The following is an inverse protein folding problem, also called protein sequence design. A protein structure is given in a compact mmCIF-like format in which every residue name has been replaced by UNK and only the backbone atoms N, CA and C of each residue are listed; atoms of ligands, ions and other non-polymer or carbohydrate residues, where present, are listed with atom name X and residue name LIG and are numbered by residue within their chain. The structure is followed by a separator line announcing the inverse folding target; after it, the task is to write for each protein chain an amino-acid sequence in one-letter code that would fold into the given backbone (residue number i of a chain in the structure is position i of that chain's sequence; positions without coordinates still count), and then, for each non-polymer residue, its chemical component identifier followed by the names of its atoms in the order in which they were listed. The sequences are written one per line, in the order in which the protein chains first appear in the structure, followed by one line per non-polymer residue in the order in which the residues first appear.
data_IF_620933328349
#
_entry.id   IF_620933328349
#
_cell.length_a   1.000
_cell.length_b   1.000
_cell.length_c   1.000
_cell.angle_alpha   90.00
_cell.angle_beta   90.00
_cell.angle_gamma   90.00
#
_symmetry.space_group_name_H-M   'P 1'
#
loop_
_entity.id
_entity.type
_entity.pdbx_description
1 polymer ?
#
# COMPACT_ATOMS: atom_id res chain seq x y z
N UNK A 1 30.05 -15.27 11.50
CA UNK A 1 29.40 -14.95 12.22
C UNK A 1 28.35 -14.30 10.89
N UNK A 2 26.78 -15.13 10.88
CA UNK A 2 26.11 -14.68 10.30
C UNK A 2 25.50 -13.89 10.86
N UNK A 3 24.92 -12.31 10.92
CA UNK A 3 24.19 -11.55 11.26
C UNK A 3 22.48 -11.66 10.98
N UNK A 4 21.99 -12.67 11.69
CA UNK A 4 20.65 -13.11 11.33
C UNK A 4 19.89 -11.14 11.67
N UNK A 5 20.13 -11.17 10.00
CA UNK A 5 18.95 -9.76 10.17
C UNK A 5 17.56 -9.82 10.11
N UNK A 6 16.73 -10.40 11.57
CA UNK A 6 15.60 -10.34 11.99
C UNK A 6 14.35 -10.05 11.42
N UNK A 7 14.94 -8.64 10.97
CA UNK A 7 14.02 -7.50 10.72
C UNK A 7 13.86 -7.93 8.90
N UNK A 8 13.22 -8.75 8.14
CA UNK A 8 12.50 -8.78 7.32
C UNK A 8 11.63 -7.94 6.64
N UNK A 9 11.70 -7.29 5.76
CA UNK A 9 10.69 -6.07 5.47
C UNK A 9 10.10 -6.57 3.60
N UNK A 10 9.04 -6.62 3.43
CA UNK A 10 8.46 -6.49 2.27
C UNK A 10 8.20 -5.22 1.88
N UNK A 11 8.22 -4.28 0.66
CA UNK A 11 8.18 -3.61 -0.19
C UNK A 11 6.78 -3.61 -1.05
N UNK A 12 6.07 -2.30 -0.73
CA UNK A 12 4.61 -2.84 -1.48
C UNK A 12 4.82 -1.60 -2.43
N UNK A 13 5.07 -1.31 -3.53
CA UNK A 13 4.73 -0.12 -4.42
C UNK A 13 3.54 0.14 -5.30
N UNK A 14 2.83 1.38 -4.71
CA UNK A 14 1.31 1.53 -4.90
C UNK A 14 1.02 2.62 -6.21
N UNK A 15 0.57 2.93 -7.19
CA UNK A 15 0.12 3.86 -8.01
C UNK A 15 -1.00 4.63 -7.93
N UNK A 16 -1.41 5.72 -7.62
CA UNK A 16 -2.59 6.62 -7.64
C UNK A 16 -2.99 6.41 -8.85
N UNK A 17 -4.38 5.96 -8.90
CA UNK A 17 -4.83 6.03 -10.11
C UNK A 17 -6.23 7.08 -10.28
N UNK A 18 -6.83 7.21 -9.34
CA UNK A 18 -7.97 8.56 -9.24
C UNK A 18 -7.67 9.16 -8.00
N UNK A 19 -8.14 10.44 -7.66
CA UNK A 19 -7.64 11.44 -6.39
C UNK A 19 -6.87 12.68 -7.48
N UNK A 20 -7.12 13.91 -6.32
CA UNK A 20 -6.33 15.37 -6.40
C UNK A 20 -4.66 15.04 -6.10
N UNK A 21 -3.79 15.84 -6.67
CA UNK A 21 -3.08 15.98 -6.08
C UNK A 21 -2.85 16.15 -3.96
N UNK A 22 -3.63 17.14 -4.23
CA UNK A 22 -3.97 17.42 -2.62
C UNK A 22 -4.21 16.24 -1.62
N UNK A 23 -4.87 15.38 -2.60
CA UNK A 23 -5.59 14.42 -1.49
C UNK A 23 -4.24 12.92 -1.48
N UNK A 24 -3.36 12.88 -1.96
CA UNK A 24 -2.42 11.84 -2.46
C UNK A 24 -1.53 11.76 -1.41
N UNK A 25 -1.87 11.61 0.04
CA UNK A 25 -0.53 12.19 0.58
C UNK A 25 -0.98 11.08 2.60
N UNK A 26 -0.19 11.04 2.96
CA UNK A 26 -0.37 9.76 4.48
C UNK A 26 -1.38 9.60 4.99
N UNK A 27 -2.20 10.85 5.17
CA UNK A 27 -3.36 10.79 6.19
C UNK A 27 -4.58 9.72 5.39
N UNK A 28 -4.74 10.29 4.32
CA UNK A 28 -5.70 9.74 3.55
C UNK A 28 -4.97 8.17 2.53
N UNK A 29 -4.07 8.13 2.51
CA UNK A 29 -4.05 6.83 2.42
C UNK A 29 -3.91 5.69 3.82
N UNK A 30 -3.51 6.55 4.99
CA UNK A 30 -3.87 5.97 6.58
C UNK A 30 -5.68 5.50 6.75
N UNK A 31 -6.27 6.66 6.57
CA UNK A 31 -7.87 6.33 6.18
C UNK A 31 -8.16 5.24 5.65
N UNK A 32 -7.78 5.26 3.99
CA UNK A 32 -8.02 3.93 3.45
C UNK A 32 -7.76 2.63 3.86
N UNK A 33 -6.18 2.52 4.33
CA UNK A 33 -5.41 1.28 4.60
C UNK A 33 -6.00 0.58 6.07
N UNK A 34 -6.63 1.80 6.94
CA UNK A 34 -7.39 1.22 8.03
C UNK A 34 -9.20 0.90 8.07
N UNK A 35 -9.79 1.86 7.01
CA UNK A 35 -10.84 1.33 6.80
C UNK A 35 -11.48 -0.17 6.27
N UNK A 36 -10.32 -0.17 5.08
CA UNK A 36 -10.15 -1.45 4.39
C UNK A 36 -9.53 -2.78 4.99
N UNK A 37 -8.51 -2.64 6.13
CA UNK A 37 -8.17 -3.15 7.19
C UNK A 37 -9.20 -3.72 8.39
N UNK A 38 -9.96 -2.99 8.57
CA UNK A 38 -11.07 -3.13 9.56
C UNK A 38 -12.21 -3.71 8.86
N UNK A 39 -12.58 -3.79 7.71
CA UNK A 39 -13.62 -4.43 6.30
C UNK A 39 -12.90 -6.05 6.30
N UNK A 40 -11.43 -5.94 5.81
CA UNK A 40 -11.34 -7.38 5.39
C UNK A 40 -11.18 -8.63 6.99
N UNK A 41 -10.34 -7.90 8.07
CA UNK A 41 -9.38 -8.67 9.10
C UNK A 41 -10.36 -8.44 10.44
N UNK A 42 -11.60 -7.32 10.47
CA UNK A 42 -11.97 -6.90 11.74
C UNK A 42 -11.19 -6.21 12.42
N UNK A 43 -11.55 -4.97 13.39
CA UNK A 43 -10.60 -4.79 14.76
C UNK A 43 -9.86 -5.28 15.10
N UNK A 44 -9.30 -6.39 15.24
CA UNK A 44 -8.07 -6.67 15.78
C UNK A 44 -7.27 -8.20 15.41
N UNK A 45 -7.78 -8.44 14.04
CA UNK A 45 -7.23 -8.93 12.89
C UNK A 45 -6.56 -8.23 12.22
N UNK A 46 -6.34 -7.12 12.02
CA UNK A 46 -5.63 -6.17 10.82
C UNK A 46 -4.43 -5.87 11.18
N UNK A 47 -3.65 -4.94 11.08
CA UNK A 47 -2.44 -4.59 10.80
C UNK A 47 -3.12 -2.86 10.84
N UNK A 48 -2.42 -2.37 12.58
CA UNK A 48 -2.56 -1.31 12.65
C UNK A 48 -1.31 -0.52 11.63
N UNK A 49 -2.06 0.33 10.69
CA UNK A 49 -1.44 1.48 9.41
C UNK A 49 -0.27 2.34 10.54
N UNK A 50 -0.68 2.58 11.07
CA UNK A 50 0.56 4.02 12.18
C UNK A 50 1.79 3.00 12.19
N UNK A 51 1.89 1.53 12.35
CA UNK A 51 3.16 0.81 11.95
C UNK A 51 3.90 0.88 10.69
N UNK A 52 3.43 0.97 9.60
CA UNK A 52 3.68 1.27 8.31
C UNK A 52 4.59 2.42 7.60
N UNK A 53 5.47 2.17 7.42
CA UNK A 53 6.42 2.93 7.09
C UNK A 53 6.04 3.57 5.19
N UNK A 54 5.90 4.77 4.70
CA UNK A 54 5.56 5.30 3.40
C UNK A 54 6.76 6.29 2.83
N UNK A 55 6.62 6.09 1.66
CA UNK A 55 7.66 7.09 0.96
C UNK A 55 6.82 7.30 -0.07
N UNK A 56 6.55 8.69 -0.61
CA UNK A 56 5.73 9.12 -1.66
C UNK A 56 6.51 9.52 -2.75
N UNK A 57 6.25 9.41 -4.11
CA UNK A 57 7.08 10.20 -5.04
C UNK A 57 6.82 11.61 -4.80
N UNK A 58 8.00 12.58 -5.89
CA UNK A 58 7.66 13.94 -5.70
C UNK A 58 6.21 14.72 -6.21
N UNK A 59 5.71 13.80 -6.85
CA UNK A 59 4.90 14.09 -7.76
C UNK A 59 3.19 13.63 -7.24
N UNK A 60 3.32 12.77 -5.91
CA UNK A 60 2.06 11.99 -5.33
C UNK A 60 1.92 11.10 -6.33
N UNK A 61 2.36 10.49 -7.29
CA UNK A 61 1.71 9.53 -8.09
C UNK A 61 1.64 8.26 -7.98
N UNK A 62 2.79 8.01 -6.66
CA UNK A 62 3.25 6.71 -6.18
C UNK A 62 3.66 6.51 -5.06
N UNK A 63 3.38 5.76 -4.06
CA UNK A 63 4.27 5.44 -3.25
C UNK A 63 4.36 3.83 -2.69
N UNK A 64 5.67 3.84 -1.88
CA UNK A 64 6.09 2.68 -1.45
C UNK A 64 5.87 2.27 0.23
N UNK A 65 5.01 1.74 0.25
CA UNK A 65 4.60 0.87 1.83
C UNK A 65 5.64 -0.30 2.14
N UNK A 66 6.68 0.10 3.13
CA UNK A 66 7.57 -1.12 3.85
C UNK A 66 6.28 -1.51 5.11
N UNK A 67 6.29 -2.66 4.79
CA UNK A 67 5.79 -3.78 5.73
C UNK A 67 6.62 -4.83 6.20
N UNK A 68 6.17 -4.87 7.74
CA UNK A 68 6.93 -6.65 8.19
C UNK A 68 6.27 -7.61 7.35
N UNK A 69 7.31 -8.49 6.70
CA UNK A 69 6.83 -9.40 5.65
C UNK A 69 5.92 -10.69 6.19
N UNK A 70 5.79 -10.81 7.54
CA UNK A 70 4.82 -11.62 8.06
C UNK A 70 3.13 -10.51 7.89
N UNK A 71 3.53 -9.56 8.08
CA UNK A 71 1.74 -8.44 8.00
C UNK A 71 2.03 -8.10 6.04
N UNK A 72 2.85 -8.74 5.61
CA UNK A 72 2.45 -7.47 4.03
C UNK A 72 1.20 -8.19 3.29
N UNK A 73 0.93 -9.75 3.08
CA UNK A 73 0.43 -10.23 2.67
C UNK A 73 -1.34 -9.53 3.03
N UNK A 74 -1.54 -8.88 4.31
CA UNK A 74 -2.34 -7.97 5.01
C UNK A 74 -2.97 -7.03 3.84
N UNK A 75 -1.59 -5.89 3.69
CA UNK A 75 -1.28 -5.19 2.82
C UNK A 75 -1.76 -4.64 1.68
N UNK A 76 -1.24 -5.96 1.11
CA UNK A 76 -1.83 -6.18 -0.42
C UNK A 76 -3.18 -6.73 -0.59
N UNK A 77 -4.01 -7.88 0.55
CA UNK A 77 -5.30 -7.86 0.51
C UNK A 77 -6.39 -6.25 0.58
N UNK A 78 -5.78 -5.66 1.61
CA UNK A 78 -6.18 -4.72 2.22
C UNK A 78 -6.71 -3.68 0.81
N UNK A 79 -5.64 -3.21 0.13
CA UNK A 79 -5.47 -2.22 -1.31
C UNK A 79 -6.16 -3.14 -2.44
N UNK A 80 -5.77 -4.85 -2.45
CA UNK A 80 -6.77 -5.01 -3.46
C UNK A 80 -8.22 -4.81 -3.26
N UNK A 81 -8.66 -5.15 -1.47
CA UNK A 81 -9.92 -4.51 -1.52
C UNK A 81 -10.61 -3.20 -2.01
N UNK A 82 -9.94 -2.69 -1.84
CA UNK A 82 -10.10 -0.92 -1.92
C UNK A 82 -10.18 -0.86 -3.23
N UNK A 83 -9.41 -1.14 -4.47
CA UNK A 83 -9.00 -1.30 -5.93
C UNK A 83 -10.63 -1.73 -5.95
N UNK A 84 -11.14 -2.94 -5.54
CA UNK A 84 -12.33 -3.51 -5.97
C UNK A 84 -13.79 -3.04 -5.86
N UNK A 85 -14.17 -2.13 -4.52
CA UNK A 85 -15.04 -1.62 -4.12
C UNK A 85 -15.39 -0.39 -4.92
N UNK A 86 -14.29 0.17 -5.66
CA UNK A 86 -14.61 0.92 -6.86
C UNK A 86 -15.59 0.70 -7.89
N UNK A 87 -15.66 -0.86 -7.66
CA UNK A 87 -16.96 -0.85 -8.79
C UNK A 87 -18.25 -1.41 -8.34
N UNK A 88 -18.58 -0.99 -6.85
CA UNK A 88 -19.35 -0.78 -6.68
C UNK A 88 -19.96 0.84 -6.59
N UNK A 89 -21.41 1.19 -6.70
CA UNK A 89 -21.42 2.44 -7.13
C UNK A 89 -22.20 3.49 -6.26
N UNK A 90 -22.29 3.14 -4.78
CA UNK A 90 -21.89 3.93 -3.75
C UNK A 90 -20.46 4.72 -3.99
N UNK A 91 -20.98 5.51 -3.71
CA UNK A 91 -20.00 6.71 -3.39
C UNK A 91 -18.63 6.16 -2.34
N UNK A 92 -17.34 4.96 -3.31
CA UNK A 92 -16.44 5.29 -2.41
C UNK A 92 -16.46 6.43 -1.36
N UNK A 93 -16.33 6.83 -0.26
CA UNK A 93 -15.95 7.89 0.85
C UNK A 93 -14.66 8.15 0.70
N UNK A 94 -13.79 7.36 -0.08
CA UNK A 94 -12.45 7.39 0.06
C UNK A 94 -11.97 8.33 -1.57
N UNK A 95 -11.12 8.96 -1.04
CA UNK A 95 -10.40 10.44 -1.88
C UNK A 95 -9.53 9.98 -3.02
N UNK A 96 -8.77 8.89 -2.92
CA UNK A 96 -7.91 8.14 -3.27
C UNK A 96 -7.86 6.34 -3.91
N UNK A 97 -8.05 6.47 -5.77
CA UNK A 97 -7.74 5.41 -5.98
C UNK A 97 -6.54 4.60 -6.03
N UNK A 98 -5.90 3.77 -5.31
CA UNK A 98 -4.94 2.77 -5.84
C UNK A 98 -5.04 1.63 -6.46
N UNK A 99 -3.17 1.79 -7.03
CA UNK A 99 -3.34 0.18 -7.79
C UNK A 99 -2.01 -0.68 -7.17
N UNK A 100 -1.93 -1.53 -6.59
CA UNK A 100 -0.07 -2.25 -6.89
C UNK A 100 -0.04 -2.41 -8.14
N UNK A 101 1.32 -1.85 -8.32
CA UNK A 101 2.77 -2.12 -9.34
C UNK A 101 3.38 -3.21 -9.37
N UNK A 102 3.74 -3.45 -8.05
CA UNK A 102 5.01 -3.81 -8.13
C UNK A 102 5.15 -4.32 -6.24
N UNK A 103 6.05 -5.57 -5.93
CA UNK A 103 5.97 -6.29 -4.69
C UNK A 103 7.51 -6.95 -4.81
N UNK A 104 8.43 -6.29 -3.10
CA UNK A 104 9.50 -7.23 -3.54
C UNK A 104 9.96 -7.35 -1.90
N UNK A 105 11.09 -7.83 -1.57
CA UNK A 105 11.55 -8.33 -0.51
C UNK A 105 12.74 -6.78 -0.11
N UNK A 106 13.28 -6.76 -1.33
CA UNK A 106 14.15 -5.53 -1.82
C UNK A 106 13.82 -4.29 -1.94
N UNK A 107 14.08 -2.83 -1.69
CA UNK A 107 13.28 -1.54 -1.76
C UNK A 107 14.12 -1.10 -3.22
N UNK A 108 15.14 -1.76 -3.43
CA UNK A 108 16.17 -1.53 -4.89
C UNK A 108 16.00 -2.01 -5.65
N UNK A 109 15.09 -3.54 -5.80
CA UNK A 109 14.18 -3.92 -6.84
C UNK A 109 12.65 -2.96 -7.54
N UNK A 110 12.45 -2.10 -6.50
CA UNK A 110 10.89 -1.21 -6.65
C UNK A 110 11.52 0.10 -7.65
N UNK A 111 12.82 0.77 -7.94
CA UNK A 111 13.13 1.62 -8.28
C UNK A 111 13.73 1.08 -10.09
N UNK A 112 13.30 -0.08 -10.11
CA UNK A 112 13.29 -0.47 -11.65
C UNK A 112 12.18 -0.29 -12.45
N UNK A 113 11.71 0.45 -13.28
CA UNK A 113 10.74 0.14 -14.43
C UNK A 113 10.24 -1.01 -14.51
N UNK A 114 9.77 -2.25 -14.12
CA UNK A 114 9.78 -3.16 -14.75
C UNK A 114 8.34 -2.94 -15.96
N UNK A 115 7.92 -2.03 -16.15
CA UNK A 115 6.94 -1.54 -17.33
C UNK A 115 7.48 -1.71 -18.54
N UNK A 116 9.27 -1.64 -18.53
CA UNK A 116 9.94 -2.22 -19.92
C UNK A 116 10.38 -3.72 -19.69
N UNK A 117 9.40 -4.71 -19.95
CA UNK A 117 9.27 -5.86 -20.85
C UNK A 117 8.68 -5.66 -21.66
N UNK A 118 9.78 -5.79 -23.10
CA UNK A 118 9.94 -5.71 -24.44
C UNK A 118 9.23 -4.46 -25.11
#
# INVERSE_FOLDING_TARGET
MRLNVTNTYHYIKLGVTSGSVDEANDLNLYRILKDSMKDWFGEIGGLDPSNLTTIWSKDHREVVIKAPADQAHKVLNTISMHSSSSFNPEPSSHPLSLQILSHSHCLVNLSRNDRLGI
#
